data_IF_552492285349
#
_entry.id   IF_552492285349
#
_cell.length_a   1.000
_cell.length_b   1.000
_cell.length_c   1.000
_cell.angle_alpha   90.00
_cell.angle_beta   90.00
_cell.angle_gamma   90.00
#
_symmetry.space_group_name_H-M   'P 1'
#
loop_
_entity.id
_entity.type
_entity.pdbx_description
1 polymer ?
#
# COMPACT_ATOMS: atom_id res chain seq x y z
N UNK A 1 -22.20 -22.14 12.88
CA UNK A 1 -21.71 -21.13 11.59
C UNK A 1 -21.59 -19.89 12.78
N UNK A 2 -20.39 -19.03 12.54
CA UNK A 2 -19.94 -17.97 13.05
C UNK A 2 -20.77 -16.45 12.40
N UNK A 3 -21.59 -16.39 13.47
CA UNK A 3 -22.28 -14.89 12.41
C UNK A 3 -21.38 -13.78 12.21
N UNK A 4 -21.39 -13.32 11.07
CA UNK A 4 -20.69 -12.99 9.96
C UNK A 4 -20.82 -11.05 10.89
N UNK A 5 -19.65 -10.45 11.37
CA UNK A 5 -19.57 -9.47 12.00
C UNK A 5 -20.07 -8.57 10.98
N UNK A 6 -20.94 -7.47 11.22
CA UNK A 6 -21.30 -6.18 9.87
C UNK A 6 -19.95 -5.36 9.79
N UNK A 7 -20.10 -5.09 8.86
CA UNK A 7 -18.81 -4.69 8.19
C UNK A 7 -19.00 -2.92 8.62
N UNK A 8 -17.56 -2.34 9.16
CA UNK A 8 -17.89 -0.70 9.78
C UNK A 8 -16.77 -0.48 9.04
N UNK A 9 -15.40 -0.95 8.20
CA UNK A 9 -14.86 0.05 7.50
C UNK A 9 -14.18 -0.28 6.38
N UNK A 10 -13.32 0.30 5.17
CA UNK A 10 -13.24 -0.47 3.92
C UNK A 10 -12.40 0.43 3.44
N UNK A 11 -11.17 -0.44 3.37
CA UNK A 11 -9.94 -0.34 2.87
C UNK A 11 -9.61 -0.26 1.29
N UNK A 12 -9.16 0.87 0.50
CA UNK A 12 -9.54 0.60 -0.61
C UNK A 12 -8.02 1.05 -1.41
N UNK A 13 -7.33 0.21 -2.29
CA UNK A 13 -6.05 0.21 -2.78
C UNK A 13 -6.15 1.52 -3.68
N UNK A 14 -5.46 2.06 -4.26
CA UNK A 14 -5.14 3.43 -5.31
C UNK A 14 -4.52 3.07 -6.19
N UNK A 15 -3.49 2.46 -6.45
CA UNK A 15 -2.87 2.01 -7.68
C UNK A 15 -3.77 0.71 -8.21
N UNK A 16 -3.88 0.65 -9.71
CA UNK A 16 -4.21 -0.79 -9.81
C UNK A 16 -5.57 -1.08 -9.67
N UNK A 17 -5.99 0.23 -8.75
CA UNK A 17 -7.58 -0.30 -7.98
C UNK A 17 -8.51 0.73 -8.23
N UNK A 18 -8.13 2.08 -7.87
CA UNK A 18 -8.99 3.09 -8.49
C UNK A 18 -8.27 4.49 -9.64
N UNK A 19 -7.30 3.81 -9.63
CA UNK A 19 -6.60 4.55 -11.09
C UNK A 19 -5.30 4.06 -11.24
N UNK A 20 -5.11 4.28 -13.05
CA UNK A 20 -4.25 3.47 -13.24
C UNK A 20 -3.35 4.63 -14.18
N UNK A 21 -2.07 5.19 -13.80
CA UNK A 21 -1.22 5.86 -13.83
C UNK A 21 -2.07 7.71 -13.38
N UNK A 22 -2.51 8.43 -14.72
CA UNK A 22 -2.92 9.32 -14.87
C UNK A 22 -4.27 9.08 -15.04
N UNK A 23 -4.70 8.00 -15.01
CA UNK A 23 -6.26 7.62 -15.46
C UNK A 23 -6.98 6.89 -14.66
N UNK A 24 -8.05 7.27 -14.00
CA UNK A 24 -8.77 6.29 -13.27
C UNK A 24 -9.20 5.56 -13.94
N UNK A 25 -9.78 4.25 -13.07
CA UNK A 25 -10.81 3.24 -13.11
C UNK A 25 -11.85 3.52 -14.22
N UNK A 26 -12.77 3.07 -15.08
CA UNK A 26 -14.03 3.59 -15.47
C UNK A 26 -14.65 2.99 -14.36
N UNK A 27 -15.45 3.66 -13.72
CA UNK A 27 -16.38 3.66 -12.83
C UNK A 27 -16.07 4.14 -11.47
N UNK A 28 -14.86 3.84 -10.88
CA UNK A 28 -13.97 4.36 -9.76
C UNK A 28 -15.05 5.51 -8.95
N UNK A 29 -14.91 6.57 -9.63
CA UNK A 29 -15.60 7.44 -9.35
C UNK A 29 -16.91 7.24 -8.60
N UNK A 30 -18.11 7.16 -9.17
CA UNK A 30 -19.10 6.70 -8.90
C UNK A 30 -19.73 5.62 -8.18
N UNK A 31 -18.40 3.99 -8.11
CA UNK A 31 -18.27 3.20 -7.20
C UNK A 31 -18.21 3.69 -5.56
N UNK A 32 -17.25 5.18 -5.43
CA UNK A 32 -16.68 5.66 -4.52
C UNK A 32 -17.38 6.55 -3.90
N UNK A 33 -18.41 7.50 -4.41
CA UNK A 33 -19.80 7.96 -4.48
C UNK A 33 -20.93 7.33 -3.15
N UNK A 34 -20.95 5.72 -4.01
CA UNK A 34 -21.92 4.90 -3.56
C UNK A 34 -21.54 4.15 -2.06
N UNK A 35 -20.12 3.81 -2.46
CA UNK A 35 -19.77 3.70 -1.56
C UNK A 35 -19.66 4.63 0.16
N UNK A 36 -19.27 5.70 0.11
CA UNK A 36 -19.94 6.87 0.62
C UNK A 36 -21.05 7.10 1.40
N UNK A 37 -22.29 6.66 0.61
CA UNK A 37 -23.47 6.56 1.14
C UNK A 37 -23.75 5.21 2.01
N UNK A 38 -23.25 4.41 2.44
CA UNK A 38 -23.08 3.08 2.97
C UNK A 38 -22.21 3.87 4.35
N UNK A 39 -22.95 3.62 5.58
CA UNK A 39 -22.59 3.74 7.08
C UNK A 39 -21.04 3.27 7.45
N UNK A 40 -19.94 3.23 6.70
CA UNK A 40 -18.89 2.75 6.90
C UNK A 40 -17.75 3.49 6.79
N UNK A 41 -16.49 3.28 7.60
CA UNK A 41 -15.34 3.98 7.54
C UNK A 41 -14.23 3.89 6.25
N UNK A 42 -14.37 4.84 5.10
CA UNK A 42 -13.33 4.59 4.10
C UNK A 42 -11.80 4.83 4.36
N UNK A 43 -11.01 4.27 4.32
CA UNK A 43 -9.37 4.48 4.25
C UNK A 43 -9.17 4.12 2.42
N UNK A 44 -8.20 4.86 2.14
CA UNK A 44 -7.03 4.86 0.98
C UNK A 44 -5.69 4.78 1.56
N UNK A 45 -5.42 3.24 0.69
CA UNK A 45 -3.92 2.37 1.15
C UNK A 45 -2.59 2.31 0.33
N UNK A 46 -2.17 2.58 0.15
CA UNK A 46 -0.77 2.48 -0.97
C UNK A 46 0.43 2.14 -0.32
N UNK A 47 1.34 1.58 -1.05
CA UNK A 47 2.33 1.18 -0.89
C UNK A 47 3.28 1.98 -1.84
N UNK A 48 3.76 3.53 -1.74
CA UNK A 48 3.89 4.75 -2.68
C UNK A 48 5.28 5.16 -1.38
N UNK A 49 6.95 4.87 -2.49
CA UNK A 49 7.93 5.46 -2.11
C UNK A 49 8.52 6.89 -2.85
N UNK A 50 7.61 7.10 -3.94
CA UNK A 50 8.23 8.65 -4.36
C UNK A 50 7.27 9.76 -4.70
N UNK A 51 6.23 9.45 -3.84
CA UNK A 51 5.13 10.66 -3.97
C UNK A 51 4.33 10.97 -2.43
N UNK A 52 4.16 12.08 -2.48
CA UNK A 52 3.98 13.02 -0.62
C UNK A 52 2.37 11.94 -0.92
N UNK A 53 1.62 12.56 0.54
CA UNK A 53 0.72 12.21 0.55
C UNK A 53 0.07 13.44 -0.07
N UNK A 54 0.22 14.68 0.47
CA UNK A 54 0.13 15.98 -1.28
C UNK A 54 -0.17 15.68 -2.23
N UNK A 55 0.50 15.28 -2.42
CA UNK A 55 1.11 15.20 -3.94
C UNK A 55 -0.39 14.09 -4.57
N UNK A 56 -0.46 13.03 -3.82
CA UNK A 56 -1.14 12.35 -4.41
C UNK A 56 -2.66 12.28 -4.08
N UNK A 57 -3.19 12.85 -2.69
CA UNK A 57 -4.18 13.95 -3.12
C UNK A 57 -4.39 14.95 -4.12
N UNK A 58 -3.70 15.42 -4.28
CA UNK A 58 -4.08 17.00 -5.77
C UNK A 58 -3.99 16.01 -6.28
N UNK A 59 -3.49 14.42 -6.88
CA UNK A 59 -3.76 14.01 -8.20
C UNK A 59 -5.30 13.31 -8.53
N UNK A 60 -5.21 12.64 -7.00
CA UNK A 60 -6.80 12.35 -6.93
C UNK A 60 -7.85 12.69 -7.11
N UNK A 61 -7.99 14.29 -6.15
CA UNK A 61 -8.43 15.36 -6.59
C UNK A 61 -8.81 15.73 -7.82
N UNK A 62 -7.74 15.86 -9.13
CA UNK A 62 -7.46 15.60 -10.29
C UNK A 62 -8.32 14.86 -11.22
N UNK A 63 -8.81 13.80 -10.70
CA UNK A 63 -8.82 12.50 -11.08
C UNK A 63 -10.94 12.09 -10.96
N UNK A 64 -11.04 13.88 -9.78
CA UNK A 64 -12.58 13.96 -9.76
C UNK A 64 -12.81 12.48 -8.99
N UNK A 65 -11.88 12.35 -7.87
CA UNK A 65 -12.39 11.59 -6.51
C UNK A 65 -13.04 12.47 -5.25
N UNK A 66 -14.10 12.02 -4.51
CA UNK A 66 -13.96 13.04 -3.45
C UNK A 66 -13.48 12.03 -2.60
N UNK A 67 -11.87 13.08 -1.80
CA UNK A 67 -11.65 11.82 -0.95
C UNK A 67 -10.62 13.09 -0.03
N UNK A 68 -10.65 12.92 0.91
CA UNK A 68 -9.79 14.31 2.16
C UNK A 68 -8.57 13.51 2.68
N UNK A 69 -8.03 14.64 2.96
CA UNK A 69 -6.41 14.12 3.53
C UNK A 69 -6.47 13.22 4.62
N UNK A 70 -7.34 13.11 5.35
CA UNK A 70 -7.09 12.07 6.77
C UNK A 70 -7.77 10.86 6.22
N UNK A 71 -7.87 10.43 4.95
CA UNK A 71 -8.65 8.84 4.99
C UNK A 71 -7.66 8.55 4.07
N UNK A 72 -6.27 8.98 2.93
CA UNK A 72 -5.69 8.58 3.13
C UNK A 72 -4.28 8.25 4.10
N UNK A 73 -3.96 7.16 3.80
CA UNK A 73 -2.52 6.25 4.45
C UNK A 73 -1.53 5.73 3.48
N UNK A 74 -0.20 6.06 3.45
CA UNK A 74 0.59 5.70 2.79
C UNK A 74 2.06 4.97 3.61
N UNK A 75 2.42 4.32 2.92
CA UNK A 75 3.82 3.30 3.48
C UNK A 75 5.13 4.48 3.80
N UNK A 76 4.41 5.34 3.11
CA UNK A 76 5.65 6.99 3.91
C UNK A 76 4.96 7.32 5.07
N UNK A 77 3.40 7.36 5.24
CA UNK A 77 3.23 7.78 6.24
C UNK A 77 3.59 6.41 7.85
N UNK A 78 3.28 5.10 7.29
CA UNK A 78 4.06 4.45 8.08
C UNK A 78 4.99 4.24 8.62
N UNK A 79 6.08 4.67 7.66
CA UNK A 79 7.59 4.85 7.84
C UNK A 79 8.09 5.98 8.96
N UNK A 80 6.83 7.34 8.44
CA UNK A 80 7.20 7.90 9.55
C UNK A 80 6.48 8.03 10.78
N UNK A 81 5.31 7.32 10.99
CA UNK A 81 4.82 6.65 12.49
C UNK A 81 5.77 5.89 13.55
N UNK A 82 6.52 5.32 12.18
CA UNK A 82 7.30 4.20 13.26
C UNK A 82 8.80 4.96 13.84
N UNK A 83 9.05 5.69 12.85
CA UNK A 83 9.98 7.04 13.20
C UNK A 83 10.06 7.87 14.47
N UNK A 84 8.79 8.08 14.53
CA UNK A 84 8.22 8.97 15.51
C UNK A 84 7.91 8.04 16.90
N UNK A 85 7.33 6.69 17.20
CA UNK A 85 7.14 6.11 17.67
C UNK A 85 8.63 5.78 18.23
N UNK A 86 9.68 5.29 17.32
CA UNK A 86 11.04 5.23 18.21
C UNK A 86 11.71 6.08 18.48
N UNK A 87 11.38 7.44 18.18
CA UNK A 87 12.02 8.22 18.83
C UNK A 87 13.35 8.29 18.13
N UNK A 88 13.48 8.53 16.89
CA UNK A 88 14.63 7.97 16.08
C UNK A 88 14.74 9.47 14.82
N UNK A 89 15.83 9.64 14.86
CA UNK A 89 16.58 10.30 13.74
C UNK A 89 16.87 9.67 12.25
N UNK A 90 15.99 9.65 11.57
CA UNK A 90 16.82 8.76 10.19
C UNK A 90 17.46 9.89 9.04
N UNK A 91 18.48 8.58 8.29
CA UNK A 91 19.13 9.22 7.15
C UNK A 91 18.01 8.12 6.62
N UNK A 92 17.29 9.41 6.00
CA UNK A 92 16.50 9.26 4.58
C UNK A 92 17.05 9.15 3.28
N UNK A 93 16.80 7.99 2.62
CA UNK A 93 17.03 7.23 1.44
C UNK A 93 15.89 7.58 0.73
N UNK A 94 15.03 8.57 0.63
CA UNK A 94 13.93 8.20 -0.14
C UNK A 94 14.08 9.16 -1.45
N UNK A 95 12.84 9.22 -2.43
CA UNK A 95 12.66 10.47 -2.83
C UNK A 95 12.61 11.89 -2.91
N UNK A 96 13.32 12.37 -3.34
CA UNK A 96 13.03 14.42 -2.93
C UNK A 96 11.35 14.63 -2.76
N UNK A 97 10.75 14.34 -4.05
CA UNK A 97 9.39 14.07 -3.78
C UNK A 97 8.82 13.51 -2.44
N UNK A 98 8.98 12.71 -1.91
CA UNK A 98 8.62 11.87 -0.74
C UNK A 98 9.15 12.56 0.47
N UNK A 99 10.11 13.46 0.59
CA UNK A 99 10.99 14.15 1.76
C UNK A 99 9.47 15.16 2.61
N UNK A 100 8.38 15.87 1.74
CA UNK A 100 7.38 16.38 2.84
C UNK A 100 6.65 15.58 3.67
N UNK A 101 6.50 14.26 3.54
CA UNK A 101 5.78 13.35 4.79
C UNK A 101 6.55 13.08 5.48
N UNK A 102 8.04 13.48 5.46
CA UNK A 102 8.78 13.64 6.92
C UNK A 102 9.00 15.09 7.85
N UNK A 103 8.37 16.15 7.06
CA UNK A 103 8.55 17.38 7.47
C UNK A 103 8.57 17.36 8.94
N UNK A 104 9.23 18.04 9.88
CA UNK A 104 9.21 17.78 10.97
C UNK A 104 9.81 17.08 11.74
N UNK A 105 10.42 15.78 11.08
CA UNK A 105 11.19 15.19 12.19
C UNK A 105 12.55 15.74 11.86
N UNK A 106 13.77 15.14 12.99
CA UNK A 106 14.60 15.53 13.29
C UNK A 106 15.61 14.08 12.29
N UNK A 107 16.58 14.74 11.23
CA UNK A 107 17.08 14.44 10.58
C UNK A 107 18.83 14.38 10.88
N UNK A 108 19.63 15.49 11.55
CA UNK A 108 20.52 16.05 11.99
C UNK A 108 21.22 14.58 12.99
N UNK A 109 22.31 14.43 12.56
CA UNK A 109 23.09 12.77 13.51
C UNK A 109 22.28 11.69 13.65
N UNK A 110 22.27 11.20 11.99
CA UNK A 110 20.85 10.64 12.38
C UNK A 110 21.56 8.92 12.92
N UNK A 111 20.68 8.22 13.35
CA UNK A 111 20.71 6.95 14.18
C UNK A 111 19.26 5.91 14.02
N UNK A 112 19.10 6.48 12.68
CA UNK A 112 18.15 5.21 11.69
C UNK A 112 18.49 5.24 10.33
N UNK A 113 18.25 4.41 10.03
CA UNK A 113 18.08 4.24 8.55
C UNK A 113 16.87 3.84 7.84
N UNK A 114 16.22 4.81 6.92
CA UNK A 114 14.68 4.53 6.33
C UNK A 114 14.97 4.72 4.64
N UNK A 115 14.66 3.41 4.21
CA UNK A 115 14.57 3.54 2.51
C UNK A 115 13.67 2.62 2.09
N UNK A 116 13.41 3.92 0.87
CA UNK A 116 12.40 3.63 -0.07
C UNK A 116 13.22 3.55 -1.86
N UNK A 117 12.55 3.65 -2.73
CA UNK A 117 12.96 4.00 -4.09
C UNK A 117 13.32 5.12 -4.41
N UNK A 118 14.97 5.18 -3.83
CA UNK A 118 16.14 6.65 -4.65
C UNK A 118 16.93 6.75 -5.08
N UNK A 119 16.91 6.98 -6.50
CA UNK A 119 17.51 6.25 -7.56
C UNK A 119 18.90 6.59 -7.49
N UNK A 120 18.45 8.02 -7.16
CA UNK A 120 19.46 8.67 -6.90
C UNK A 120 20.40 9.01 -6.05
N UNK A 121 20.40 8.45 -4.88
CA UNK A 121 20.82 8.04 -3.30
C UNK A 121 21.30 6.84 -4.14
N UNK A 122 21.18 5.84 -4.53
CA UNK A 122 21.59 4.27 -4.31
C UNK A 122 22.68 4.43 -5.61
N UNK A 123 23.92 4.71 -4.68
CA UNK A 123 25.03 5.18 -5.24
C UNK A 123 25.73 4.57 -3.95
N UNK A 124 27.36 4.24 -3.99
CA UNK A 124 27.98 3.36 -3.37
C UNK A 124 28.61 4.14 -1.90
N UNK A 125 28.56 5.76 -1.87
CA UNK A 125 28.72 6.18 -1.46
C UNK A 125 27.86 6.74 0.01
N UNK A 126 26.55 7.07 -0.51
CA UNK A 126 25.25 6.90 0.43
C UNK A 126 25.07 5.43 0.84
N UNK A 127 25.35 4.79 0.02
CA UNK A 127 24.92 3.23 0.73
C UNK A 127 26.15 2.90 1.75
N UNK A 128 27.19 3.20 1.44
CA UNK A 128 28.02 2.88 2.61
C UNK A 128 28.52 4.01 3.79
N UNK A 129 27.47 5.03 4.01
CA UNK A 129 27.06 5.83 4.85
C UNK A 129 25.70 5.03 5.88
N UNK A 130 25.10 4.97 4.95
CA UNK A 130 23.71 3.73 5.72
C UNK A 130 24.07 2.61 6.24
N UNK A 131 25.43 1.89 5.78
CA UNK A 131 25.90 0.53 5.94
C UNK A 131 26.64 1.32 7.55
N UNK A 132 27.32 2.67 7.51
CA UNK A 132 28.27 2.72 8.94
C UNK A 132 27.19 2.47 10.03
N UNK A 133 25.79 3.77 10.23
CA UNK A 133 25.29 4.20 11.06
C UNK A 133 24.35 2.35 11.55
N UNK A 134 24.37 1.34 10.94
CA UNK A 134 23.47 0.32 10.84
C UNK A 134 24.86 -0.62 11.71
N UNK A 135 25.90 -0.65 11.01
CA UNK A 135 27.16 -1.29 12.44
C UNK A 135 27.09 -0.46 13.57
N UNK A 136 26.77 0.71 13.74
CA UNK A 136 26.63 1.64 14.77
C UNK A 136 25.23 1.42 15.60
N UNK A 137 24.68 0.45 15.39
CA UNK A 137 22.81 -0.49 15.88
C UNK A 137 21.91 0.11 15.54
N UNK A 138 22.31 1.49 14.48
CA UNK A 138 20.62 1.96 14.19
C UNK A 138 19.72 1.04 13.47
N UNK A 139 18.23 1.18 13.83
CA UNK A 139 17.67 0.49 12.90
C UNK A 139 17.23 0.88 11.34
N UNK A 140 16.99 -0.43 10.48
CA UNK A 140 16.84 -0.04 9.10
C UNK A 140 15.46 -0.49 8.82
N UNK A 141 14.65 0.66 8.32
CA UNK A 141 13.33 0.88 8.31
C UNK A 141 13.43 0.79 6.40
N UNK A 142 12.43 -0.08 5.58
CA UNK A 142 12.48 -0.42 4.29
C UNK A 142 10.62 -0.19 4.27
N UNK A 143 10.62 0.95 3.18
CA UNK A 143 9.14 1.42 2.92
C UNK A 143 8.38 0.33 2.46
N UNK A 144 9.09 -0.25 1.43
CA UNK A 144 8.99 -2.00 1.14
C UNK A 144 9.85 -2.50 0.24
N UNK A 145 9.97 -3.88 0.18
CA UNK A 145 10.99 -4.51 -0.67
C UNK A 145 10.48 -5.11 -2.00
N UNK A 146 9.83 -4.55 -2.57
CA UNK A 146 9.79 -4.65 -4.40
C UNK A 146 11.27 -5.15 -4.91
N UNK A 147 11.56 -6.50 -5.41
CA UNK A 147 12.22 -6.88 -6.47
C UNK A 147 12.25 -5.42 -7.73
N UNK A 148 11.40 -5.47 -8.15
CA UNK A 148 11.13 -4.76 -9.83
C UNK A 148 10.06 -4.14 -9.75
N UNK A 149 9.80 -3.19 -10.39
CA UNK A 149 8.82 -2.12 -11.11
C UNK A 149 8.98 -2.08 -12.61
N UNK A 150 7.57 -1.43 -12.85
CA UNK A 150 7.33 -1.27 -14.08
C UNK A 150 7.43 -0.01 -14.64
N UNK A 151 8.57 0.57 -15.78
CA UNK A 151 8.47 1.63 -16.26
C UNK A 151 8.57 1.64 -18.05
N UNK A 152 8.03 2.61 -18.35
CA UNK A 152 7.76 2.40 -19.86
C UNK A 152 9.08 2.38 -20.68
N UNK A 153 10.10 2.04 -20.15
CA UNK A 153 11.01 1.51 -20.50
C UNK A 153 11.61 0.28 -20.57
N UNK A 154 10.48 -0.25 -19.58
CA UNK A 154 11.12 -2.08 -19.23
C UNK A 154 11.08 -2.07 -17.51
N UNK A 155 11.11 -3.47 -17.20
CA UNK A 155 11.74 -3.33 -15.73
C UNK A 155 12.99 -2.93 -15.72
N UNK A 156 12.36 -1.69 -13.90
CA UNK A 156 13.65 -1.74 -13.02
C UNK A 156 14.00 -1.76 -11.77
N UNK A 157 15.18 -1.51 -11.63
CA UNK A 157 15.31 -2.11 -10.11
C UNK A 157 14.37 -1.50 -8.97
N UNK A 158 13.61 -1.92 -8.03
CA UNK A 158 12.88 -1.63 -6.91
C UNK A 158 13.81 -1.42 -5.20
N UNK A 159 13.07 -0.80 -4.56
CA UNK A 159 14.25 -0.80 -3.12
C UNK A 159 14.99 -2.12 -2.50
N UNK A 160 14.30 -3.07 -3.01
CA UNK A 160 14.52 -4.63 -2.82
C UNK A 160 15.55 -4.98 -2.28
N UNK A 161 16.45 -4.91 -3.62
CA UNK A 161 17.85 -5.04 -3.52
C UNK A 161 18.75 -4.03 -2.92
N UNK A 162 18.35 -3.14 -2.81
CA UNK A 162 19.29 -1.96 -1.55
C UNK A 162 19.26 -2.13 -0.83
N UNK A 163 17.76 -2.51 -0.07
CA UNK A 163 17.46 -2.98 1.12
C UNK A 163 17.85 -4.18 1.46
N UNK A 164 18.04 -5.42 0.96
CA UNK A 164 18.69 -6.62 1.04
C UNK A 164 20.44 -6.56 1.03
N UNK A 165 20.80 -5.79 0.38
CA UNK A 165 22.48 -5.33 -0.11
C UNK A 165 23.03 -5.02 1.15
N UNK A 166 21.92 -3.96 2.17
CA UNK A 166 22.38 -3.47 3.44
C UNK A 166 22.08 -4.74 5.10
N UNK A 167 20.80 -5.40 4.52
CA UNK A 167 20.61 -6.50 5.41
C UNK A 167 21.75 -7.69 5.22
N UNK A 168 22.40 -7.72 3.91
CA UNK A 168 23.15 -8.73 4.11
C UNK A 168 24.79 -7.98 4.50
N UNK A 169 24.84 -6.78 4.13
CA UNK A 169 26.83 -6.51 5.09
C UNK A 169 26.52 -6.36 6.53
N UNK A 170 25.16 -6.71 6.82
CA UNK A 170 24.97 -6.00 8.06
C UNK A 170 24.61 -7.40 9.37
N UNK A 171 23.95 -8.00 8.30
CA UNK A 171 23.44 -9.30 8.93
C UNK A 171 22.13 -8.82 9.93
N UNK A 172 21.45 -7.79 9.55
CA UNK A 172 20.24 -7.60 10.74
C UNK A 172 19.05 -7.50 9.55
N UNK A 173 17.78 -7.69 10.08
CA UNK A 173 16.24 -7.57 8.69
C UNK A 173 16.18 -6.05 9.40
N UNK A 174 15.44 -5.66 8.23
CA UNK A 174 14.67 -4.61 7.77
C UNK A 174 13.39 -4.78 8.50
N UNK A 175 12.99 -3.70 9.07
CA UNK A 175 11.56 -3.47 9.82
C UNK A 175 10.85 -2.98 7.86
N UNK A 176 10.57 -3.63 7.55
CA UNK A 176 9.63 -3.35 6.71
C UNK A 176 7.89 -2.63 7.44
N UNK A 177 7.50 -1.41 6.95
CA UNK A 177 6.10 -0.89 6.94
C UNK A 177 5.10 -0.82 6.15
N UNK A 178 5.42 -1.14 4.56
CA UNK A 178 4.63 -1.31 4.02
C UNK A 178 3.60 -2.88 4.06
N UNK A 179 2.71 -2.67 3.14
CA UNK A 179 1.80 -4.09 2.52
C UNK A 179 3.13 -4.72 2.01
N UNK A 180 3.17 -6.03 2.50
CA UNK A 180 1.96 -6.86 3.06
C UNK A 180 1.87 -6.93 4.67
N UNK A 181 3.12 -6.07 5.39
CA UNK A 181 3.14 -6.28 6.69
C UNK A 181 1.96 -6.26 7.36
N UNK A 182 1.71 -6.73 8.40
CA UNK A 182 0.58 -6.60 9.58
C UNK A 182 0.58 -5.21 10.31
N UNK A 183 1.36 -4.75 10.34
CA UNK A 183 1.54 -3.52 10.92
C UNK A 183 1.26 -2.15 10.02
N UNK A 184 1.17 -2.68 8.57
CA UNK A 184 0.69 -1.36 7.58
C UNK A 184 -0.84 -1.45 8.11
N UNK A 185 -1.95 -2.70 7.54
CA UNK A 185 -3.12 -2.37 7.92
C UNK A 185 -3.82 -2.30 9.16
N UNK A 186 -3.08 -2.81 10.39
CA UNK A 186 -2.99 -2.16 11.65
C UNK A 186 -3.21 -0.91 12.13
N UNK A 187 -2.22 0.06 11.74
CA UNK A 187 -1.94 1.29 11.40
C UNK A 187 -3.19 1.99 10.85
N UNK A 188 -3.12 1.23 8.81
CA UNK A 188 -4.07 2.33 8.46
C UNK A 188 -5.71 2.31 9.17
N UNK A 189 -6.08 1.45 10.04
CA UNK A 189 -7.64 1.47 11.09
C UNK A 189 -7.08 2.24 12.09
N UNK A 190 -5.84 2.76 12.82
CA UNK A 190 -5.92 3.44 14.14
C UNK A 190 -6.80 4.82 13.93
N UNK A 191 -7.33 4.72 15.12
CA UNK A 191 -8.39 6.07 15.42
C UNK A 191 -9.44 5.90 14.66
N UNK A 192 -9.65 4.75 13.74
CA UNK A 192 -11.40 4.44 13.42
C UNK A 192 -12.31 3.65 14.28
N UNK A 193 -11.78 3.48 15.43
CA UNK A 193 -12.43 2.51 16.09
C UNK A 193 -13.11 1.02 15.91
N UNK A 194 -12.38 0.79 14.46
CA UNK A 194 -12.73 -0.78 13.74
C UNK A 194 -11.47 -1.42 13.97
N UNK A 195 -12.72 -2.88 14.23
CA UNK A 195 -11.01 -3.97 14.78
C UNK A 195 -11.01 -4.54 13.17
N UNK A 196 -9.67 -5.22 12.53
CA UNK A 196 -9.99 -5.82 11.28
C UNK A 196 -11.15 -6.80 11.03
N UNK A 197 -11.53 -7.79 11.74
CA UNK A 197 -12.81 -8.08 11.65
C UNK A 197 -13.80 -7.93 10.75
N UNK A 198 -13.91 -6.63 11.11
CA UNK A 198 -15.13 -5.72 10.47
C UNK A 198 -15.05 -4.71 9.55
N UNK A 199 -13.28 -5.42 8.92
CA UNK A 199 -13.04 -4.48 7.93
C UNK A 199 -12.91 -5.25 6.65
N UNK A 200 -13.19 -4.95 5.76
CA UNK A 200 -12.52 -5.12 4.06
C UNK A 200 -11.37 -4.99 3.40
N UNK A 201 -10.76 -5.76 2.99
CA UNK A 201 -9.43 -4.39 1.86
C UNK A 201 -9.85 -5.16 0.47
N UNK A 202 -9.91 -4.19 -0.63
CA UNK A 202 -10.15 -4.10 -1.47
C UNK A 202 -8.72 -3.61 -2.42
N UNK A 203 -8.02 -4.61 -3.00
CA UNK A 203 -6.88 -4.48 -3.89
C UNK A 203 -6.99 -5.30 -4.71
N UNK A 204 -5.55 -4.82 -5.98
CA UNK A 204 -5.70 -5.86 -7.27
C UNK A 204 -3.97 -6.72 -6.76
N UNK A 205 -4.25 -6.78 -5.96
CA UNK A 205 -2.73 -7.84 -5.64
C UNK A 205 -3.10 -8.64 -4.38
N UNK A 206 -3.02 -9.44 -5.31
CA UNK A 206 -3.58 -11.05 -4.65
C UNK A 206 -2.59 -10.99 -3.05
N UNK A 207 -1.48 -10.88 -3.60
CA UNK A 207 -0.56 -11.14 -1.98
C UNK A 207 0.16 -9.88 -1.12
N UNK A 208 0.00 -8.54 -1.93
CA UNK A 208 0.18 -7.63 -1.01
C UNK A 208 -0.91 -7.03 -0.06
N UNK A 209 -2.01 -6.86 -0.62
CA UNK A 209 -3.34 -6.42 -0.53
C UNK A 209 -4.17 -7.51 0.23
N UNK A 210 -4.75 -8.57 -0.57
CA UNK A 210 -5.61 -9.43 -0.30
C UNK A 210 -5.19 -10.31 0.79
N UNK A 211 -4.14 -10.65 0.74
CA UNK A 211 -3.43 -12.13 1.51
C UNK A 211 -2.76 -11.12 2.62
N UNK A 212 -2.49 -9.78 2.76
CA UNK A 212 -1.87 -8.97 3.83
C UNK A 212 -3.17 -8.91 4.63
N UNK A 213 -3.92 -8.41 4.21
CA UNK A 213 -5.09 -8.07 4.89
C UNK A 213 -6.14 -9.52 5.53
N UNK A 214 -6.13 -10.21 5.01
CA UNK A 214 -6.44 -11.61 5.42
C UNK A 214 -5.55 -12.17 6.57
N UNK A 215 -4.53 -12.07 6.23
CA UNK A 215 -3.41 -12.31 7.76
C UNK A 215 -3.62 -11.84 8.98
N UNK A 216 -4.68 -10.35 8.81
CA UNK A 216 -4.62 -9.74 10.15
C UNK A 216 -6.47 -9.96 10.66
N UNK A 217 -7.03 -10.86 9.90
CA UNK A 217 -8.69 -11.03 9.74
C UNK A 217 -9.48 -10.20 9.37
N UNK A 218 -9.14 -9.43 8.16
CA UNK A 218 -9.96 -8.70 7.42
C UNK A 218 -10.71 -9.28 6.21
N UNK A 219 -11.45 -9.10 5.61
CA UNK A 219 -12.08 -9.73 4.48
C UNK A 219 -11.37 -9.12 3.04
N UNK A 220 -10.97 -9.89 2.24
CA UNK A 220 -10.41 -9.34 1.19
C UNK A 220 -11.03 -9.35 -0.62
N UNK A 221 -11.04 -8.53 -0.97
CA UNK A 221 -11.46 -8.65 -2.28
C UNK A 221 -10.97 -7.97 -3.49
N UNK A 222 -10.06 -9.42 -3.97
CA UNK A 222 -9.41 -9.11 -5.70
C UNK A 222 -9.35 -8.24 -6.87
N UNK A 223 -9.61 -7.08 -7.26
CA UNK A 223 -10.16 -6.85 -8.31
C UNK A 223 -9.06 -7.14 -9.87
N UNK A 224 -9.25 -7.12 -10.60
CA UNK A 224 -9.44 -7.08 -12.00
C UNK A 224 -8.90 -5.63 -12.74
N UNK A 225 -8.54 -4.86 -13.04
CA UNK A 225 -8.27 -3.35 -13.38
C UNK A 225 -7.37 -3.80 -14.95
N UNK A 226 -6.85 -4.46 -14.75
CA UNK A 226 -5.77 -4.70 -16.10
C UNK A 226 -5.71 -6.03 -17.07
N UNK A 227 -6.22 -5.71 -18.40
CA UNK A 227 -6.33 -6.77 -19.33
C UNK A 227 -5.18 -7.80 -19.39
N UNK A 228 -5.44 -9.01 -18.85
CA UNK A 228 -4.35 -10.43 -19.37
C UNK A 228 -3.29 -10.30 -18.18
N UNK A 229 -3.35 -9.66 -16.82
CA UNK A 229 -3.00 -10.14 -15.49
C UNK A 229 -2.96 -11.56 -15.63
N UNK A 230 -2.24 -12.51 -15.59
CA UNK A 230 -2.42 -13.67 -15.08
C UNK A 230 -2.67 -13.78 -13.66
N UNK A 231 -3.53 -14.93 -13.43
CA UNK A 231 -3.64 -15.52 -11.89
C UNK A 231 -2.47 -16.33 -11.72
N UNK A 232 -1.65 -15.27 -11.21
CA UNK A 232 -0.65 -15.94 -10.23
C UNK A 232 -1.50 -17.09 -9.64
N UNK A 233 -0.87 -18.49 -9.99
CA UNK A 233 -1.27 -19.62 -9.45
C UNK A 233 -1.52 -19.84 -8.11
N UNK A 234 -2.40 -19.15 -7.37
CA UNK A 234 -2.30 -19.31 -5.87
C UNK A 234 -2.22 -20.98 -5.62
N UNK A 235 -1.24 -21.24 -5.15
CA UNK A 235 -1.17 -22.47 -3.87
C UNK A 235 -1.99 -22.66 -2.99
N UNK A 236 -2.86 -23.25 -2.95
CA UNK A 236 -2.74 -24.13 -1.33
C UNK A 236 -3.64 -23.53 -0.40
N UNK A 237 -3.15 -22.64 0.00
CA UNK A 237 -3.48 -21.32 1.35
C UNK A 237 -4.50 -20.20 1.43
N UNK A 238 -4.94 -19.68 -0.03
CA UNK A 238 -5.84 -18.69 -0.21
C UNK A 238 -6.99 -19.13 -0.80
N UNK A 239 -7.29 -20.60 -0.62
CA UNK A 239 -8.84 -20.90 -0.34
C UNK A 239 -10.18 -20.96 0.52
N UNK A 240 -9.32 -20.01 1.95
CA UNK A 240 -10.49 -19.88 2.92
C UNK A 240 -11.61 -19.21 2.45
N UNK A 241 -12.58 -19.40 3.26
CA UNK A 241 -13.79 -19.07 3.04
C UNK A 241 -14.14 -17.48 3.68
N UNK A 242 -13.00 -16.71 3.22
CA UNK A 242 -12.63 -15.53 3.37
C UNK A 242 -12.34 -14.60 2.35
N UNK A 243 -11.78 -15.08 1.10
CA UNK A 243 -11.48 -14.39 0.01
C UNK A 243 -12.62 -14.55 -0.97
N UNK A 244 -12.79 -13.15 -1.73
CA UNK A 244 -14.21 -13.49 -2.53
C UNK A 244 -13.17 -12.64 -4.05
N UNK A 245 -13.22 -14.26 -4.56
CA UNK A 245 -12.58 -13.83 -6.39
C UNK A 245 -13.38 -13.13 -7.48
N UNK A 246 -12.90 -12.32 -8.05
CA UNK A 246 -13.56 -11.85 -8.84
C UNK A 246 -12.59 -11.94 -10.37
N UNK A 247 -13.61 -12.83 -11.70
CA UNK A 247 -12.81 -12.98 -12.77
C UNK A 247 -14.04 -12.49 -13.78
N UNK A 248 -13.89 -11.37 -14.91
CA UNK A 248 -14.86 -11.38 -15.66
C UNK A 248 -14.33 -12.70 -16.62
N UNK A 249 -15.81 -12.51 -17.45
CA UNK A 249 -15.50 -13.92 -18.16
C UNK A 249 -14.52 -13.64 -19.78
N UNK A 250 -14.06 -14.55 -20.19
CA UNK A 250 -13.32 -14.22 -21.36
C UNK A 250 -13.88 -13.93 -22.47
N UNK A 251 -13.24 -12.58 -22.80
CA UNK A 251 -14.15 -11.19 -24.01
C UNK A 251 -15.34 -10.75 -23.30
N UNK A 252 -15.38 -10.63 -22.06
CA UNK A 252 -15.99 -9.43 -21.99
C UNK A 252 -15.61 -8.02 -21.94
N UNK A 253 -15.98 -6.79 -22.61
CA UNK A 253 -15.40 -5.50 -23.07
C UNK A 253 -15.55 -5.05 -21.47
N UNK A 254 -14.70 -3.74 -21.67
CA UNK A 254 -14.44 -3.02 -20.44
C UNK A 254 -16.02 -2.35 -20.01
N UNK A 255 -17.28 -2.38 -20.30
CA UNK A 255 -18.18 -2.23 -19.50
C UNK A 255 -18.94 -3.10 -18.74
N UNK A 256 -18.33 -4.42 -19.21
CA UNK A 256 -18.73 -5.59 -18.23
C UNK A 256 -18.06 -5.71 -16.90
N UNK A 257 -16.68 -4.80 -16.89
CA UNK A 257 -15.77 -4.73 -15.58
C UNK A 257 -16.79 -4.25 -14.52
N UNK A 258 -17.04 -2.89 -15.53
CA UNK A 258 -17.94 -1.42 -14.75
C UNK A 258 -18.98 -1.88 -13.92
N UNK A 259 -19.82 -2.89 -14.85
CA UNK A 259 -21.03 -3.45 -14.17
C UNK A 259 -20.88 -4.41 -13.06
N UNK A 260 -20.00 -4.66 -12.81
CA UNK A 260 -19.86 -6.12 -11.99
C UNK A 260 -19.15 -5.68 -10.45
N UNK A 261 -18.23 -4.52 -10.57
CA UNK A 261 -17.57 -3.95 -9.69
C UNK A 261 -18.58 -3.42 -9.03
N UNK A 262 -19.88 -2.43 -10.04
CA UNK A 262 -21.00 -2.27 -9.75
C UNK A 262 -22.01 -2.79 -8.97
N UNK A 263 -22.55 -4.00 -9.49
CA UNK A 263 -23.59 -4.83 -8.82
C UNK A 263 -23.21 -5.63 -7.71
N UNK A 264 -21.76 -5.58 -7.21
CA UNK A 264 -21.31 -6.51 -6.23
C UNK A 264 -20.60 -5.66 -4.88
N UNK A 265 -19.63 -4.71 -5.47
CA UNK A 265 -20.00 -3.50 -3.62
C UNK A 265 -21.60 -3.55 -3.20
N UNK A 266 -22.17 -3.26 -4.39
CA UNK A 266 -23.99 -3.01 -3.48
C UNK A 266 -24.53 -4.51 -2.80
N UNK A 267 -23.83 -5.73 -3.30
CA UNK A 267 -24.24 -6.67 -2.57
C UNK A 267 -23.65 -7.34 -1.36
N UNK A 268 -22.37 -6.31 -0.78
CA UNK A 268 -21.69 -6.46 -0.04
C UNK A 268 -22.06 -5.23 1.19
N UNK A 269 -21.93 -4.24 0.86
CA UNK A 269 -22.78 -3.32 1.63
C UNK A 269 -24.46 -3.07 1.85
N UNK A 270 -25.21 -3.80 0.99
CA UNK A 270 -26.95 -4.11 1.61
C UNK A 270 -26.82 -5.42 2.16
#
# INVERSE_FOLDING_TARGET
MAARRALKAVLVDLSGTLHIEDAAVPGAQEALKRLRSASVVVRFVTNTTKESKRDLLERLKKLEFDISEDEIFTSLTAARSLVEQKQVRPMLLVDDRALPDFNGIQTSDPNAVVVGLAPERFHYQILNQAFRLLLDGAPLIAIHKARYYKRKDGLALGPGPFVTALEYATDIKATVVGKPEKTFFLEALRGTGCEPEETVMIGDDCRDDVGGAQNVGMLGILVKTAPGAPFARLTGSLRGSRTCFFQSPPGAGKASIEQEMKKKLIHLLT
#
